data_IF_742160800254
#
_entry.id   IF_742160800254
#
_cell.length_a   1.000
_cell.length_b   1.000
_cell.length_c   1.000
_cell.angle_alpha   90.00
_cell.angle_beta   90.00
_cell.angle_gamma   90.00
#
_symmetry.space_group_name_H-M   'P 1'
#
loop_
_entity.id
_entity.type
_entity.pdbx_description
1 polymer ?
#
# COMPACT_ATOMS: atom_id res chain seq x y z
N UNK A 1 53.26 30.67 7.79
CA UNK A 1 51.96 31.73 7.97
C UNK A 1 50.50 30.65 8.43
N UNK A 2 50.57 31.56 9.72
CA UNK A 2 48.96 31.29 10.78
C UNK A 2 48.28 30.21 11.03
N UNK A 3 48.12 29.55 11.75
CA UNK A 3 46.91 28.71 12.28
C UNK A 3 45.57 29.39 12.61
N UNK A 4 44.35 28.78 11.91
CA UNK A 4 43.61 28.42 13.39
C UNK A 4 42.13 28.16 13.35
N UNK A 5 42.13 27.11 14.33
CA UNK A 5 40.70 26.31 14.17
C UNK A 5 39.28 27.25 14.12
N UNK A 6 37.98 26.48 14.63
CA UNK A 6 36.81 26.79 15.23
C UNK A 6 35.78 26.01 14.63
N UNK A 7 34.83 25.48 15.28
CA UNK A 7 33.42 24.47 15.12
C UNK A 7 32.06 25.91 15.49
N UNK A 8 31.18 24.84 15.42
CA UNK A 8 29.79 24.76 14.78
C UNK A 8 28.72 26.34 15.30
N UNK A 9 27.91 26.79 14.94
CA UNK A 9 26.30 26.68 15.40
C UNK A 9 25.66 27.64 14.15
N UNK A 10 24.12 27.13 14.42
CA UNK A 10 23.37 28.04 13.93
C UNK A 10 22.88 29.60 13.72
N UNK A 11 22.40 29.89 12.21
CA UNK A 11 21.40 31.44 12.21
C UNK A 11 21.39 31.48 10.85
N UNK A 12 20.26 31.35 10.40
CA UNK A 12 19.64 31.75 9.05
C UNK A 12 18.11 31.55 8.95
N UNK A 13 17.45 31.85 9.78
CA UNK A 13 15.87 32.22 9.87
C UNK A 13 16.50 33.37 9.22
N UNK A 14 15.54 34.30 8.26
CA UNK A 14 15.08 35.54 8.41
C UNK A 14 14.85 35.87 6.94
N UNK A 15 13.57 35.98 6.24
CA UNK A 15 13.30 37.52 5.19
C UNK A 15 13.62 36.34 3.94
N UNK A 16 12.06 35.97 3.00
CA UNK A 16 11.91 36.27 2.34
C UNK A 16 10.57 35.64 2.12
N UNK A 17 9.76 36.80 2.65
CA UNK A 17 8.16 36.86 2.35
C UNK A 17 8.08 38.14 1.82
N UNK A 18 8.13 38.26 0.00
CA UNK A 18 7.38 39.09 -0.72
C UNK A 18 7.67 39.02 -1.92
N UNK A 19 7.17 38.10 -2.84
CA UNK A 19 6.88 37.94 -4.24
C UNK A 19 6.01 36.65 -4.52
N UNK A 20 4.99 36.52 -3.60
CA UNK A 20 3.92 35.72 -4.15
C UNK A 20 2.67 36.71 -4.47
N UNK A 21 2.45 36.72 -5.34
CA UNK A 21 1.49 37.23 -6.05
C UNK A 21 1.13 36.76 -7.59
N UNK A 22 0.03 35.70 -7.10
CA UNK A 22 -1.03 35.26 -8.76
C UNK A 22 -0.22 34.59 -9.56
N UNK A 23 -0.26 33.53 -9.52
CA UNK A 23 -1.01 32.43 -10.62
C UNK A 23 -1.91 32.44 -10.92
N UNK A 24 -2.79 32.66 -11.75
CA UNK A 24 -4.37 33.03 -12.09
C UNK A 24 -4.87 31.67 -12.29
N UNK A 25 -5.56 30.94 -11.62
CA UNK A 25 -5.97 29.58 -12.60
C UNK A 25 -7.19 29.80 -13.98
N UNK A 26 -6.27 29.09 -14.43
CA UNK A 26 -6.51 29.03 -16.25
C UNK A 26 -5.66 28.66 -17.27
N UNK A 27 -4.43 29.01 -16.90
CA UNK A 27 -3.49 28.54 -17.77
C UNK A 27 -3.62 26.46 -18.52
N UNK A 28 -4.31 26.39 -19.91
CA UNK A 28 -3.56 25.65 -20.14
C UNK A 28 -2.68 24.16 -19.86
N UNK A 29 -1.33 24.96 -19.28
CA UNK A 29 0.04 23.96 -18.61
C UNK A 29 -0.51 23.80 -17.18
N UNK A 30 -1.14 24.21 -16.27
CA UNK A 30 -1.38 23.42 -15.39
C UNK A 30 -2.25 22.74 -14.93
N UNK A 31 -3.84 23.11 -15.92
CA UNK A 31 -4.98 21.97 -15.81
C UNK A 31 -4.16 20.48 -16.48
N UNK A 32 -3.56 20.63 -17.18
CA UNK A 32 -2.88 19.41 -17.82
C UNK A 32 -1.90 18.76 -17.02
N UNK A 33 -1.37 19.64 -16.38
CA UNK A 33 -0.44 19.00 -15.16
C UNK A 33 -1.16 18.28 -14.02
N UNK A 34 -2.47 19.10 -13.80
CA UNK A 34 -3.07 18.34 -12.44
C UNK A 34 -4.29 17.37 -12.81
N UNK A 35 -4.59 17.27 -14.25
CA UNK A 35 -5.35 16.09 -15.12
C UNK A 35 -4.32 14.90 -15.38
N UNK A 36 -2.79 15.36 -14.93
CA UNK A 36 -2.32 14.11 -15.39
C UNK A 36 -1.57 13.38 -13.56
N UNK A 37 -1.37 14.53 -12.43
CA UNK A 37 -1.19 14.10 -11.31
C UNK A 37 -2.68 13.27 -10.70
N UNK A 38 -3.94 13.40 -11.00
CA UNK A 38 -5.09 12.78 -10.49
C UNK A 38 -4.83 11.27 -11.05
N UNK A 39 -4.78 11.28 -12.45
CA UNK A 39 -4.78 9.83 -13.27
C UNK A 39 -4.16 8.89 -13.23
N UNK A 40 -2.49 9.20 -12.15
CA UNK A 40 -1.46 8.11 -12.31
C UNK A 40 -1.55 6.96 -11.26
N UNK A 41 -2.06 5.92 -11.76
CA UNK A 41 -1.54 4.92 -10.84
C UNK A 41 -0.25 4.24 -10.25
N UNK A 42 0.31 4.78 -9.55
CA UNK A 42 1.30 4.04 -8.85
C UNK A 42 2.72 3.42 -10.00
N UNK A 43 2.92 3.81 -11.34
CA UNK A 43 4.03 3.95 -11.86
C UNK A 43 5.33 4.56 -11.85
N UNK A 44 5.87 4.15 -11.03
CA UNK A 44 7.21 5.32 -10.41
C UNK A 44 8.08 5.57 -11.94
N UNK A 45 7.88 4.17 -12.66
CA UNK A 45 8.69 4.29 -14.18
C UNK A 45 8.34 5.81 -14.90
N UNK A 46 7.49 6.11 -15.21
CA UNK A 46 7.35 7.63 -15.78
C UNK A 46 8.00 8.95 -14.82
N UNK A 47 7.77 9.08 -13.84
CA UNK A 47 8.78 9.79 -13.13
C UNK A 47 9.80 9.66 -13.39
N UNK A 48 10.65 8.68 -13.01
CA UNK A 48 12.05 8.31 -13.37
C UNK A 48 12.67 8.60 -15.30
N UNK A 49 11.45 8.37 -16.13
CA UNK A 49 12.08 8.97 -17.04
C UNK A 49 11.42 9.85 -17.55
N UNK A 50 10.89 11.33 -16.93
CA UNK A 50 10.83 12.24 -17.02
C UNK A 50 11.84 12.85 -16.26
N UNK A 51 12.17 12.45 -14.93
CA UNK A 51 13.55 12.59 -14.47
C UNK A 51 14.91 13.02 -15.21
N UNK A 52 14.79 11.53 -16.09
CA UNK A 52 16.07 10.93 -16.72
C UNK A 52 16.39 12.12 -17.93
N UNK A 53 14.94 12.48 -18.59
CA UNK A 53 14.81 13.04 -20.26
C UNK A 53 15.35 14.76 -19.24
N UNK A 54 14.97 15.35 -18.54
CA UNK A 54 15.32 16.31 -17.71
C UNK A 54 16.59 16.51 -17.36
N UNK A 55 17.60 15.34 -16.93
CA UNK A 55 18.90 15.11 -17.01
C UNK A 55 19.69 14.84 -18.23
N UNK A 56 18.96 14.10 -19.33
CA UNK A 56 19.34 14.06 -20.32
C UNK A 56 19.65 15.93 -21.30
N UNK A 57 18.81 16.80 -21.33
CA UNK A 57 18.74 17.79 -21.60
C UNK A 57 19.29 19.01 -21.26
N UNK A 58 20.26 18.50 -19.94
CA UNK A 58 21.46 19.33 -19.74
C UNK A 58 22.85 19.34 -20.35
N UNK A 59 23.20 18.04 -21.29
CA UNK A 59 24.16 18.67 -22.03
C UNK A 59 24.08 18.89 -23.15
N UNK A 60 23.37 19.73 -23.66
CA UNK A 60 23.52 20.50 -25.50
C UNK A 60 24.44 21.80 -24.86
N UNK A 61 25.60 21.91 -25.61
CA UNK A 61 26.51 22.99 -25.65
C UNK A 61 25.81 24.31 -26.08
N UNK A 62 26.39 25.24 -24.68
CA UNK A 62 26.41 26.61 -25.32
C UNK A 62 27.34 27.09 -26.30
N UNK A 63 26.95 27.62 -27.15
CA UNK A 63 27.45 28.65 -28.01
C UNK A 63 27.35 29.75 -28.64
N UNK A 64 27.43 30.48 -28.00
CA UNK A 64 27.64 32.13 -27.85
C UNK A 64 27.30 32.92 -29.33
N UNK A 65 26.26 33.86 -29.81
CA UNK A 65 26.15 33.94 -30.60
C UNK A 65 25.61 35.57 -29.94
N UNK A 66 26.08 37.05 -30.35
CA UNK A 66 25.78 38.16 -30.02
C UNK A 66 24.55 38.58 -29.92
N UNK A 67 24.06 39.54 -29.63
CA UNK A 67 23.10 40.99 -29.98
C UNK A 67 21.54 40.88 -29.17
N UNK A 68 20.97 41.97 -28.86
CA UNK A 68 19.47 42.40 -28.90
C UNK A 68 18.85 42.17 -27.42
N UNK A 69 18.77 42.69 -26.87
CA UNK A 69 18.34 42.93 -25.75
C UNK A 69 16.24 42.32 -25.75
N UNK A 70 16.47 41.43 -24.66
CA UNK A 70 15.23 41.05 -24.46
C UNK A 70 15.39 40.35 -22.75
N UNK A 71 14.56 41.16 -22.05
CA UNK A 71 14.51 40.46 -20.31
C UNK A 71 14.48 39.15 -20.39
N UNK A 72 15.65 37.74 -20.50
CA UNK A 72 15.18 36.74 -19.76
C UNK A 72 14.68 36.51 -19.08
N UNK A 73 13.66 36.75 -18.58
CA UNK A 73 12.83 35.60 -17.10
C UNK A 73 12.61 34.45 -17.33
N UNK A 74 13.98 34.05 -16.62
CA UNK A 74 14.90 32.53 -16.57
C UNK A 74 13.99 31.45 -16.07
N UNK A 75 13.17 30.59 -16.93
CA UNK A 75 12.03 29.30 -16.70
C UNK A 75 12.56 28.49 -15.55
N UNK A 76 14.22 28.17 -15.45
CA UNK A 76 14.62 27.25 -14.60
C UNK A 76 14.98 27.97 -13.26
N UNK A 77 14.47 29.05 -12.67
CA UNK A 77 14.10 29.38 -11.27
C UNK A 77 12.40 28.88 -10.88
N UNK A 78 11.96 28.85 -11.80
CA UNK A 78 10.73 28.35 -11.63
C UNK A 78 10.35 27.07 -11.79
N UNK A 79 10.83 26.30 -12.79
CA UNK A 79 11.29 24.29 -12.07
C UNK A 79 11.80 24.35 -11.36
N UNK A 80 12.67 24.89 -10.43
CA UNK A 80 13.37 24.01 -9.77
C UNK A 80 12.66 24.36 -7.81
N UNK A 81 12.16 25.44 -7.68
CA UNK A 81 11.32 25.42 -6.77
C UNK A 81 9.87 24.75 -6.84
N UNK A 82 9.44 24.69 -7.83
CA UNK A 82 7.95 23.49 -8.52
C UNK A 82 8.18 22.75 -7.70
N UNK A 83 9.41 21.64 -8.35
CA UNK A 83 10.14 20.32 -8.19
C UNK A 83 10.16 20.10 -6.40
N UNK A 84 10.76 21.13 -5.75
CA UNK A 84 11.30 21.53 -4.42
C UNK A 84 9.77 21.33 -4.12
N UNK A 85 8.74 22.00 -4.23
CA UNK A 85 7.32 21.80 -3.56
C UNK A 85 6.51 21.23 -3.45
N UNK A 86 6.84 20.08 -4.82
CA UNK A 86 6.41 18.98 -4.67
C UNK A 86 6.79 18.06 -4.28
N UNK A 87 8.15 17.80 -3.78
CA UNK A 87 8.79 17.09 -3.39
C UNK A 87 8.09 16.67 -1.72
N UNK A 88 7.88 17.99 -1.35
CA UNK A 88 7.67 18.67 0.65
C UNK A 88 6.28 18.51 0.33
N UNK A 89 5.48 18.07 -0.72
CA UNK A 89 3.89 18.04 -0.54
C UNK A 89 3.63 16.81 -0.65
N UNK A 90 4.54 15.73 -1.09
CA UNK A 90 4.88 14.10 -1.40
C UNK A 90 5.14 13.33 -0.10
N UNK A 91 6.17 14.31 0.54
CA UNK A 91 6.51 13.77 1.92
C UNK A 91 5.87 14.33 3.00
N UNK A 92 4.87 15.27 3.34
CA UNK A 92 3.56 15.56 4.07
C UNK A 92 2.60 14.32 3.59
N UNK A 93 2.41 14.64 2.56
CA UNK A 93 1.02 13.19 2.54
C UNK A 93 1.54 11.88 2.99
N UNK A 94 2.99 11.52 2.36
CA UNK A 94 3.03 10.01 3.22
C UNK A 94 3.32 9.78 4.70
N UNK A 95 4.12 10.85 5.23
CA UNK A 95 3.97 11.34 6.42
C UNK A 95 2.43 10.87 7.31
N UNK A 96 1.24 11.63 7.00
CA UNK A 96 -0.11 11.43 6.80
C UNK A 96 -0.83 9.94 6.59
N UNK A 97 -0.09 9.23 6.07
CA UNK A 97 -0.38 7.95 5.52
C UNK A 97 0.24 7.20 6.52
N UNK A 98 0.93 7.03 7.05
CA UNK A 98 1.79 6.25 7.95
C UNK A 98 1.57 6.37 9.99
N UNK A 99 0.72 7.77 9.27
CA UNK A 99 0.11 8.07 10.59
C UNK A 99 -1.51 7.78 10.81
N UNK A 100 -2.13 7.77 10.23
CA UNK A 100 -3.11 6.60 9.90
C UNK A 100 -3.28 5.61 9.89
N UNK A 101 -1.82 5.19 8.93
CA UNK A 101 -1.74 3.43 9.42
C UNK A 101 -1.71 3.22 11.21
N UNK A 102 -0.64 3.74 11.55
CA UNK A 102 -0.64 3.71 13.08
C UNK A 102 -1.91 3.81 13.79
N UNK A 103 -2.53 4.86 13.93
CA UNK A 103 -3.70 5.11 14.59
C UNK A 103 -4.61 4.10 14.28
N UNK A 104 -4.83 3.56 13.23
CA UNK A 104 -5.50 2.00 13.12
C UNK A 104 -5.66 1.09 13.82
N UNK A 105 -4.48 1.09 13.32
CA UNK A 105 -3.58 -0.52 13.99
C UNK A 105 -3.80 -0.66 15.61
N UNK A 106 -3.08 0.66 15.86
CA UNK A 106 -3.33 1.34 17.91
C UNK A 106 -4.89 0.98 18.28
N UNK A 107 -5.61 1.35 17.87
CA UNK A 107 -6.55 1.21 17.43
C UNK A 107 -7.56 -0.30 18.19
N UNK A 108 -7.09 -0.93 16.68
CA UNK A 108 -7.81 -2.15 16.74
C UNK A 108 -6.79 -3.45 17.56
N UNK A 109 -5.63 -3.04 18.16
CA UNK A 109 -5.16 -3.61 18.84
C UNK A 109 -5.82 -3.54 20.27
N UNK A 110 -6.07 -2.65 21.08
CA UNK A 110 -5.98 -2.01 21.89
C UNK A 110 -8.24 -2.54 22.16
N UNK A 111 -8.39 -2.64 20.72
CA UNK A 111 -9.89 -3.51 21.44
C UNK A 111 -10.55 -4.73 21.14
N UNK A 112 -9.46 -5.64 20.23
CA UNK A 112 -9.43 -6.66 20.11
C UNK A 112 -8.77 -8.04 20.63
N UNK A 113 -7.25 -7.37 20.84
CA UNK A 113 -6.67 -8.39 21.75
C UNK A 113 -6.80 -8.46 23.14
N UNK A 114 -6.80 -9.20 24.17
CA UNK A 114 -6.86 -9.45 25.27
C UNK A 114 -5.68 -10.65 26.11
N UNK A 115 -5.63 -10.83 26.63
CA UNK A 115 -4.32 -12.00 27.81
C UNK A 115 -4.48 -13.08 27.03
N UNK A 116 -3.47 -14.22 27.40
CA UNK A 116 -3.70 -15.75 26.53
C UNK A 116 -4.50 -15.65 25.21
N UNK A 117 -4.86 -14.54 24.27
CA UNK A 117 -4.85 -14.96 23.18
C UNK A 117 -4.17 -15.55 22.40
N UNK A 118 -4.55 -16.77 21.03
CA UNK A 118 -3.98 -16.56 20.04
C UNK A 118 -4.11 -15.61 18.60
N UNK A 119 -2.85 -14.86 18.32
CA UNK A 119 -3.47 -13.92 17.39
C UNK A 119 -2.78 -14.64 16.16
N UNK A 120 -3.94 -14.22 15.01
CA UNK A 120 -3.15 -14.35 13.44
C UNK A 120 -2.90 -13.02 13.07
N UNK A 121 -1.33 -12.93 12.68
CA UNK A 121 -0.75 -11.45 12.77
C UNK A 121 -0.68 -11.88 10.92
N UNK A 122 -1.38 -10.40 10.64
CA UNK A 122 -1.67 -10.27 9.01
C UNK A 122 0.23 -9.83 8.35
N UNK A 123 -0.12 -9.55 6.60
CA UNK A 123 1.05 -8.94 6.05
C UNK A 123 0.79 -7.49 6.00
N UNK A 124 1.99 -7.04 5.20
CA UNK A 124 1.98 -5.48 4.68
C UNK A 124 2.55 -4.72 5.81
N UNK A 125 2.44 -3.15 5.13
CA UNK A 125 2.99 -2.46 6.22
C UNK A 125 2.11 -1.46 7.14
N UNK A 126 0.64 -2.07 7.03
CA UNK A 126 0.08 -1.27 8.31
C UNK A 126 -0.40 -2.11 9.81
N UNK A 127 0.28 -4.03 9.00
CA UNK A 127 0.24 -4.60 10.00
C UNK A 127 1.84 -4.60 11.01
N UNK A 128 2.83 -3.78 10.62
CA UNK A 128 3.97 -3.90 11.23
C UNK A 128 3.76 -2.40 12.42
N UNK A 129 2.52 -1.79 12.31
CA UNK A 129 2.19 -0.65 13.41
C UNK A 129 1.51 -1.43 14.52
N UNK A 130 0.47 -3.03 14.00
CA UNK A 130 -0.14 -3.58 14.86
C UNK A 130 0.57 -4.02 16.16
N UNK A 131 2.10 -5.16 15.27
CA UNK A 131 2.68 -5.62 15.70
C UNK A 131 3.13 -4.66 16.85
N UNK A 132 4.06 -3.67 16.49
CA UNK A 132 4.64 -3.28 17.60
C UNK A 132 3.92 -2.47 18.78
N UNK A 133 2.57 -2.11 18.42
CA UNK A 133 2.13 -1.64 19.66
C UNK A 133 1.36 -3.00 20.37
N UNK A 134 1.61 -4.38 19.63
CA UNK A 134 0.61 -5.20 20.64
C UNK A 134 1.81 -5.89 21.28
N UNK A 135 3.58 -5.82 20.49
CA UNK A 135 4.68 -6.23 21.59
C UNK A 135 4.83 -5.00 22.90
N UNK A 136 4.43 -4.00 22.67
CA UNK A 136 4.53 -3.02 23.62
C UNK A 136 3.28 -3.18 24.69
N UNK A 137 2.18 -3.51 24.59
CA UNK A 137 1.06 -3.94 25.20
C UNK A 137 1.18 -5.47 26.22
N UNK A 138 1.93 -5.72 25.43
CA UNK A 138 2.43 -7.62 26.00
C UNK A 138 3.76 -7.31 27.29
N UNK A 139 4.60 -6.06 26.64
CA UNK A 139 5.26 -5.80 28.13
C UNK A 139 4.69 -5.07 28.97
N UNK A 140 3.93 -4.16 28.71
CA UNK A 140 3.24 -3.37 29.48
C UNK A 140 2.52 -4.19 30.86
N UNK A 141 1.66 -5.15 30.28
CA UNK A 141 0.47 -5.80 31.52
C UNK A 141 0.72 -6.89 31.54
N UNK A 142 2.13 -7.55 31.23
CA UNK A 142 2.73 -9.16 31.25
C UNK A 142 1.61 -10.10 30.34
N UNK A 143 1.57 -10.11 29.53
CA UNK A 143 0.26 -10.52 28.74
C UNK A 143 0.96 -11.60 27.83
N UNK A 144 0.27 -13.08 27.92
CA UNK A 144 0.88 -13.98 27.30
C UNK A 144 0.31 -14.37 26.15
N UNK A 145 0.66 -13.89 24.94
CA UNK A 145 0.28 -14.18 23.76
C UNK A 145 1.20 -15.00 22.73
N UNK A 146 0.03 -15.76 21.85
CA UNK A 146 0.96 -16.39 20.89
C UNK A 146 0.63 -15.88 19.50
N UNK A 147 1.33 -16.15 18.51
CA UNK A 147 1.41 -15.43 17.21
C UNK A 147 1.59 -16.59 15.94
N UNK A 148 0.49 -16.51 14.98
CA UNK A 148 0.58 -16.94 13.86
C UNK A 148 0.52 -16.52 12.76
N UNK A 149 1.90 -16.39 11.91
CA UNK A 149 2.13 -15.31 11.07
C UNK A 149 1.16 -15.67 9.68
N UNK A 150 0.82 -14.78 8.91
CA UNK A 150 0.48 -15.25 7.19
C UNK A 150 1.00 -14.74 6.36
N UNK A 151 2.75 -14.91 6.38
CA UNK A 151 3.79 -15.07 5.63
C UNK A 151 4.90 -14.63 6.33
N UNK A 152 6.41 -15.26 5.46
CA UNK A 152 7.44 -14.48 5.73
C UNK A 152 7.87 -13.14 6.37
N UNK A 153 7.02 -11.76 5.82
CA UNK A 153 7.12 -11.02 6.36
C UNK A 153 6.63 -10.73 8.05
N UNK A 154 5.64 -11.89 8.24
CA UNK A 154 4.76 -11.36 9.51
C UNK A 154 5.58 -12.21 10.32
N UNK A 155 6.07 -13.41 9.73
CA UNK A 155 7.48 -14.13 10.86
C UNK A 155 8.29 -13.23 11.35
N UNK A 156 8.96 -12.63 10.39
CA UNK A 156 10.58 -12.04 10.64
C UNK A 156 9.61 -10.69 11.66
N UNK A 157 8.62 -10.20 11.30
CA UNK A 157 7.97 -8.73 12.25
C UNK A 157 8.28 -9.51 13.70
N UNK A 158 7.39 -10.96 13.90
CA UNK A 158 7.06 -11.45 15.69
C UNK A 158 8.06 -11.96 15.72
N UNK A 159 9.42 -12.17 14.94
CA UNK A 159 10.61 -12.20 15.62
C UNK A 159 11.65 -10.93 16.18
N UNK A 160 10.94 -10.06 15.05
CA UNK A 160 11.50 -8.64 15.37
C UNK A 160 11.41 -8.42 16.81
N UNK A 161 10.33 -8.75 16.81
CA UNK A 161 9.57 -7.98 18.51
C UNK A 161 10.04 -9.06 19.27
N UNK A 162 10.48 -10.15 19.10
CA UNK A 162 10.41 -11.10 20.35
C UNK A 162 9.21 -11.55 20.99
N UNK A 163 8.06 -11.67 20.26
CA UNK A 163 7.02 -12.32 20.22
C UNK A 163 6.54 -13.88 20.32
N UNK A 164 6.16 -14.52 21.20
CA UNK A 164 5.86 -16.09 21.15
C UNK A 164 5.26 -15.77 19.38
N UNK A 165 5.56 -17.41 18.88
CA UNK A 165 5.41 -18.05 17.82
C UNK A 165 4.76 -19.00 17.97
N UNK A 166 3.59 -19.47 17.36
CA UNK A 166 3.32 -20.92 17.14
C UNK A 166 2.35 -20.94 15.64
N UNK A 167 2.13 -21.82 15.59
CA UNK A 167 1.50 -22.53 14.45
C UNK A 167 -0.03 -23.02 14.15
N UNK A 168 -0.49 -23.38 12.75
CA UNK A 168 -2.02 -23.92 13.20
C UNK A 168 -1.82 -25.40 13.35
N UNK A 169 -0.50 -26.10 13.60
CA UNK A 169 -0.60 -27.69 13.80
C UNK A 169 -0.86 -27.45 15.71
N UNK A 170 -0.14 -26.33 16.21
CA UNK A 170 -0.26 -26.62 17.68
C UNK A 170 -1.46 -25.80 18.02
N UNK A 171 -1.70 -24.62 17.22
CA UNK A 171 -3.10 -24.20 17.78
C UNK A 171 -4.01 -23.30 16.49
N UNK A 172 -4.91 -24.63 15.96
CA UNK A 172 -5.71 -24.38 14.69
C UNK A 172 -6.91 -23.15 15.33
N UNK A 173 -7.13 -23.32 16.10
CA UNK A 173 -8.35 -22.36 16.57
C UNK A 173 -8.02 -20.70 16.95
N UNK A 174 -7.79 -20.01 16.65
CA UNK A 174 -7.50 -18.39 16.69
C UNK A 174 -8.69 -17.59 17.44
N UNK A 175 -7.61 -16.79 18.51
CA UNK A 175 -9.26 -15.87 19.28
C UNK A 175 -9.09 -14.11 18.04
N UNK A 176 -8.42 -14.04 17.47
CA UNK A 176 -8.60 -12.66 16.39
C UNK A 176 -6.98 -12.81 15.25
N UNK A 177 -7.30 -12.61 14.32
CA UNK A 177 -6.69 -12.22 13.01
C UNK A 177 -6.26 -10.75 12.79
N UNK A 178 -5.59 -9.76 12.89
CA UNK A 178 -5.56 -9.23 12.71
C UNK A 178 -4.77 -8.84 11.16
N UNK A 179 -4.94 -7.79 10.24
CA UNK A 179 -4.68 -7.71 9.09
C UNK A 179 -4.82 -6.51 8.16
N UNK A 180 -4.27 -6.26 7.42
CA UNK A 180 -4.30 -4.99 6.35
C UNK A 180 -4.91 -5.79 5.29
N UNK A 181 -5.42 -4.85 3.93
CA UNK A 181 -6.62 -4.82 3.03
C UNK A 181 -5.65 -3.83 1.94
N UNK A 182 -5.78 -4.17 0.47
CA UNK A 182 -5.67 -3.66 -0.70
C UNK A 182 -6.78 -2.82 -1.06
N UNK A 183 -7.88 -3.16 -0.50
CA UNK A 183 -9.35 -2.01 -1.28
C UNK A 183 -10.14 -2.98 -0.15
N UNK A 184 -11.90 -2.18 0.62
CA UNK A 184 -12.38 -2.57 1.41
C UNK A 184 -13.85 -1.83 0.54
N UNK A 185 -14.85 -2.32 1.00
CA UNK A 185 -16.08 -1.81 -0.41
C UNK A 185 -17.05 -2.39 0.67
N UNK A 186 -18.07 -1.39 0.99
CA UNK A 186 -19.35 -0.83 1.28
C UNK A 186 -19.74 -2.23 2.28
N UNK A 187 -19.74 -3.26 1.83
CA UNK A 187 -20.24 -4.28 2.22
C UNK A 187 -18.89 -5.34 3.00
N UNK A 188 -18.19 -4.70 3.45
CA UNK A 188 -16.45 -5.48 4.10
C UNK A 188 -16.30 -6.36 3.28
N UNK A 189 -16.51 -6.61 1.97
CA UNK A 189 -15.50 -7.31 1.12
C UNK A 189 -14.38 -6.85 0.82
N UNK A 190 -13.48 -7.58 0.73
CA UNK A 190 -12.18 -6.79 0.93
C UNK A 190 -11.41 -7.92 -0.63
N UNK A 191 -10.67 -6.62 -0.76
CA UNK A 191 -9.11 -7.38 -1.80
C UNK A 191 -8.21 -6.91 -1.06
N UNK A 192 -7.44 -8.33 -1.47
CA UNK A 192 -5.89 -8.90 -0.47
C UNK A 192 -5.36 -9.23 -1.23
N UNK A 193 -3.94 -9.19 -1.16
CA UNK A 193 -3.14 -10.39 -2.31
C UNK A 193 -1.81 -9.29 -2.86
N UNK A 194 -2.19 -7.83 -2.70
CA UNK A 194 -0.98 -7.10 -2.87
C UNK A 194 -0.10 -7.70 -2.83
N UNK A 195 0.18 -8.04 -1.38
CA UNK A 195 2.08 -8.55 -1.10
C UNK A 195 2.33 -10.04 -1.66
N UNK A 196 1.60 -10.51 -2.43
CA UNK A 196 1.47 -11.96 -2.38
C UNK A 196 1.24 -13.00 -1.47
N UNK A 197 1.06 -12.43 -0.13
CA UNK A 197 0.53 -13.72 0.61
C UNK A 197 -0.85 -13.96 1.08
N UNK A 198 -1.64 -14.41 0.10
CA UNK A 198 -2.93 -14.20 0.13
C UNK A 198 -3.52 -15.83 0.61
N UNK A 199 -3.54 -16.70 0.08
CA UNK A 199 -3.92 -17.78 0.19
C UNK A 199 -3.23 -18.34 1.85
N UNK A 200 -1.94 -18.12 2.59
CA UNK A 200 -2.32 -17.46 4.25
C UNK A 200 -2.63 -17.27 5.01
N UNK A 201 -2.78 -15.59 4.11
CA UNK A 201 -4.06 -14.72 5.04
C UNK A 201 -5.19 -15.33 4.65
N UNK A 202 -5.61 -15.69 4.36
CA UNK A 202 -7.24 -16.12 4.01
C UNK A 202 -7.11 -17.84 4.77
N UNK A 203 -6.24 -18.53 4.92
CA UNK A 203 -6.51 -19.31 6.18
C UNK A 203 -6.47 -19.00 7.55
N UNK A 204 -5.56 -18.02 7.72
CA UNK A 204 -5.45 -17.80 9.09
C UNK A 204 -6.50 -16.82 9.75
N UNK A 205 -7.16 -16.02 8.50
CA UNK A 205 -8.54 -15.45 8.78
C UNK A 205 -9.60 -16.19 9.17
N UNK A 206 -9.75 -17.59 8.31
CA UNK A 206 -10.97 -18.58 8.27
C UNK A 206 -10.60 -19.24 10.06
N UNK A 207 -9.24 -19.36 10.63
CA UNK A 207 -9.09 -20.04 11.73
C UNK A 207 -9.43 -19.36 12.81
N UNK A 208 -9.69 -18.05 12.57
CA UNK A 208 -10.08 -16.85 13.67
C UNK A 208 -11.65 -16.15 13.84
N UNK A 209 -11.79 -16.36 15.29
CA UNK A 209 -12.89 -16.46 15.89
C UNK A 209 -13.67 -14.81 15.24
N UNK A 210 -12.37 -13.83 15.28
CA UNK A 210 -12.48 -12.59 15.09
C UNK A 210 -11.72 -11.91 13.88
N UNK A 211 -12.47 -11.79 12.98
CA UNK A 211 -11.24 -11.20 11.97
C UNK A 211 -11.82 -9.74 11.05
N UNK A 212 -10.45 -8.49 11.86
CA UNK A 212 -10.45 -7.66 12.48
C UNK A 212 -9.26 -6.87 11.07
N UNK A 213 -10.11 -6.00 10.42
CA UNK A 213 -9.02 -5.32 8.98
C UNK A 213 -8.02 -4.17 9.80
N UNK A 214 -7.11 -4.01 9.53
CA UNK A 214 -6.64 -2.64 9.79
C UNK A 214 -6.07 -2.09 8.18
N UNK A 215 -6.60 -0.80 8.09
CA UNK A 215 -6.22 -0.02 7.10
C UNK A 215 -6.80 1.96 7.10
N UNK A 216 -5.46 2.71 5.72
CA UNK A 216 -5.64 3.73 6.14
C UNK A 216 -7.24 4.22 4.71
N UNK A 217 -7.20 5.33 5.44
CA UNK A 217 -8.67 5.97 4.52
C UNK A 217 -8.84 6.00 3.40
N UNK A 218 -7.52 5.30 2.26
CA UNK A 218 -7.37 5.28 0.63
C UNK A 218 -8.07 3.89 0.73
N UNK A 219 -8.21 2.83 1.38
CA UNK A 219 -8.41 1.64 1.03
C UNK A 219 -10.21 1.33 1.29
N UNK A 220 -10.64 2.51 1.87
CA UNK A 220 -12.40 2.93 2.16
C UNK A 220 -13.10 3.16 0.58
N UNK A 221 -13.73 2.28 0.23
CA UNK A 221 -14.05 2.03 -1.38
C UNK A 221 -15.94 1.54 -1.04
N UNK A 222 -16.78 2.59 -1.68
CA UNK A 222 -17.99 2.25 -2.13
C UNK A 222 -18.23 0.53 -2.68
N UNK A 223 -17.28 0.76 -3.83
CA UNK A 223 -17.35 -0.71 -4.58
C UNK A 223 -15.82 -1.07 -4.91
N UNK A 224 -15.44 -2.34 -4.67
CA UNK A 224 -14.35 -2.45 -5.20
C UNK A 224 -14.05 -2.25 -7.21
N UNK A 225 -12.67 -2.17 -7.14
CA UNK A 225 -11.97 -1.31 -8.34
C UNK A 225 -11.92 -0.23 -8.30
N UNK A 226 -12.33 0.59 -7.18
CA UNK A 226 -12.56 1.89 -6.91
C UNK A 226 -10.95 2.98 -6.95
N UNK A 227 -10.57 2.00 -6.23
CA UNK A 227 -9.36 2.80 -5.63
C UNK A 227 -7.88 1.30 -6.06
N UNK A 228 -8.26 0.65 -5.88
CA UNK A 228 -7.40 -0.55 -6.40
C UNK A 228 -7.59 -0.94 -7.95
N UNK A 229 -6.86 -0.21 -8.77
CA UNK A 229 -6.56 -0.52 -10.15
C UNK A 229 -5.81 -1.99 -10.99
N UNK A 230 -5.28 -2.44 -9.67
CA UNK A 230 -4.53 -3.88 -10.38
C UNK A 230 -5.49 -5.32 -10.41
N UNK A 231 -6.75 -5.12 -9.66
CA UNK A 231 -7.48 -5.88 -9.77
C UNK A 231 -7.44 -6.99 -8.89
N UNK A 232 -8.03 -8.17 -8.98
CA UNK A 232 -8.07 -9.32 -8.26
C UNK A 232 -6.70 -10.32 -8.40
N UNK A 233 -6.11 -10.30 -7.43
CA UNK A 233 -5.25 -11.29 -6.96
C UNK A 233 -5.15 -13.17 -7.65
N UNK A 234 -5.14 -13.97 -8.30
CA UNK A 234 -5.51 -15.17 -7.70
C UNK A 234 -4.20 -16.11 -7.95
N UNK A 235 -3.65 -16.82 -6.84
CA UNK A 235 -3.05 -17.35 -6.65
C UNK A 235 -3.28 -18.73 -7.35
N UNK A 236 -2.01 -19.02 -8.43
CA UNK A 236 -2.25 -20.39 -9.24
C UNK A 236 -0.86 -21.49 -9.35
N UNK A 237 -1.48 -22.49 -9.82
CA UNK A 237 -0.86 -23.51 -9.54
C UNK A 237 0.31 -23.11 -11.15
N UNK A 238 1.69 -23.15 -10.95
CA UNK A 238 2.40 -22.33 -12.31
C UNK A 238 1.89 -22.96 -13.53
N UNK A 239 2.11 -24.17 -13.59
CA UNK A 239 1.35 -25.29 -14.58
C UNK A 239 0.55 -24.87 -15.09
N UNK A 240 -0.83 -24.67 -15.00
CA UNK A 240 -1.83 -23.66 -15.16
C UNK A 240 -2.54 -22.66 -15.48
N UNK A 241 -1.17 -21.55 -15.36
CA UNK A 241 -1.28 -20.33 -15.26
C UNK A 241 -2.26 -20.00 -16.80
N UNK A 242 -2.09 -20.16 -17.77
CA UNK A 242 -2.45 -19.96 -19.73
C UNK A 242 -3.77 -20.39 -19.54
N UNK A 243 -3.99 -21.34 -18.83
CA UNK A 243 -5.67 -22.10 -19.17
C UNK A 243 -6.40 -21.30 -18.28
N UNK A 244 -6.05 -21.29 -17.10
CA UNK A 244 -6.38 -20.42 -15.83
C UNK A 244 -6.61 -18.96 -16.30
N UNK A 245 -5.46 -18.47 -16.44
CA UNK A 245 -5.79 -16.90 -17.39
C UNK A 245 -7.17 -16.66 -18.05
N UNK A 246 -6.85 -17.89 -19.61
CA UNK A 246 -8.19 -17.15 -20.22
C UNK A 246 -9.38 -17.87 -19.45
N UNK A 247 -9.60 -18.84 -18.74
CA UNK A 247 -10.95 -19.02 -18.13
C UNK A 247 -11.42 -17.60 -17.11
N UNK A 248 -10.51 -16.86 -16.47
CA UNK A 248 -10.66 -15.57 -15.57
C UNK A 248 -11.08 -14.67 -16.59
N UNK A 249 -10.55 -14.50 -17.69
CA UNK A 249 -10.59 -13.53 -18.59
C UNK A 249 -11.91 -13.92 -19.28
N UNK A 250 -12.66 -14.76 -19.70
CA UNK A 250 -14.26 -14.59 -20.23
C UNK A 250 -14.91 -14.87 -18.80
N UNK A 251 -14.88 -14.83 -17.82
CA UNK A 251 -15.41 -14.89 -16.40
C UNK A 251 -15.75 -13.48 -15.77
N UNK A 252 -14.58 -12.95 -15.65
CA UNK A 252 -14.49 -11.15 -15.55
C UNK A 252 -14.79 -10.50 -16.38
N UNK A 253 -14.93 -10.89 -17.70
CA UNK A 253 -15.26 -9.99 -18.81
C UNK A 253 -14.05 -8.95 -19.15
N UNK A 254 -13.12 -9.21 -18.56
CA UNK A 254 -11.46 -8.47 -18.65
C UNK A 254 -10.17 -8.82 -18.52
N UNK A 255 -8.84 -8.27 -19.00
CA UNK A 255 -7.42 -8.91 -18.78
C UNK A 255 -7.56 -9.53 -17.49
N UNK A 256 -6.59 -10.81 -17.73
CA UNK A 256 -5.48 -11.23 -16.30
C UNK A 256 -4.37 -10.82 -16.95
N UNK A 257 -3.69 -10.77 -15.50
CA UNK A 257 -2.11 -10.27 -16.21
C UNK A 257 -0.87 -11.54 -15.31
N UNK A 258 -0.65 -11.98 -15.75
CA UNK A 258 0.84 -12.56 -14.85
C UNK A 258 1.38 -11.75 -14.18
N UNK A 259 1.47 -11.50 -12.82
CA UNK A 259 2.45 -10.81 -12.14
C UNK A 259 3.60 -10.63 -12.20
N UNK A 260 4.82 -10.12 -12.72
CA UNK A 260 6.11 -9.76 -13.18
C UNK A 260 6.69 -9.21 -11.46
N UNK A 261 7.56 -10.11 -11.51
CA UNK A 261 8.56 -10.45 -10.29
C UNK A 261 9.71 -8.93 -10.33
N UNK A 262 9.79 -7.54 -9.33
CA UNK A 262 10.48 -6.32 -9.37
C UNK A 262 11.94 -6.87 -8.96
N UNK A 263 12.18 -7.93 -8.14
CA UNK A 263 13.72 -8.09 -7.55
C UNK A 263 14.09 -9.62 -7.90
N UNK A 264 13.38 -10.21 -8.94
CA UNK A 264 14.13 -11.12 -9.40
C UNK A 264 13.50 -11.26 -11.00
N UNK A 265 14.10 -12.16 -12.02
CA UNK A 265 13.67 -12.02 -13.59
C UNK A 265 12.40 -13.33 -13.18
N UNK A 266 11.43 -12.98 -14.15
CA UNK A 266 9.85 -13.36 -14.54
C UNK A 266 9.25 -13.52 -13.49
N UNK A 267 8.26 -14.36 -13.46
CA UNK A 267 6.96 -13.89 -12.25
C UNK A 267 7.40 -14.58 -10.77
N UNK A 268 6.28 -13.33 -10.31
CA UNK A 268 6.30 -13.86 -8.44
C UNK A 268 5.65 -15.10 -8.32
N UNK A 269 6.81 -15.42 -7.76
CA UNK A 269 6.29 -17.01 -6.84
C UNK A 269 6.07 -16.85 -5.31
N UNK A 270 4.99 -17.58 -4.73
CA UNK A 270 4.05 -16.93 -3.74
C UNK A 270 5.46 -18.16 -2.51
N UNK A 271 5.14 -17.48 -1.04
CA UNK A 271 5.54 -18.45 -0.26
C UNK A 271 5.23 -19.95 -0.37
N UNK A 272 4.02 -20.51 -0.89
CA UNK A 272 3.63 -21.20 -1.49
C UNK A 272 4.11 -21.93 -2.81
N UNK A 273 4.88 -21.25 -3.44
CA UNK A 273 5.69 -21.88 -4.59
C UNK A 273 4.63 -21.67 -5.56
N UNK A 274 3.74 -20.93 -5.77
CA UNK A 274 2.75 -20.56 -6.73
C UNK A 274 3.06 -18.93 -7.85
N UNK A 275 2.00 -19.10 -8.26
CA UNK A 275 1.81 -17.99 -9.32
C UNK A 275 0.54 -16.46 -9.45
N UNK A 276 1.04 -15.63 -9.32
CA UNK A 276 -0.42 -14.68 -8.90
C UNK A 276 -0.67 -14.11 -10.34
N UNK A 277 -2.15 -14.28 -10.68
CA UNK A 277 -2.42 -13.65 -11.59
C UNK A 277 -3.20 -11.74 -11.12
N UNK A 278 -3.01 -11.37 -11.55
CA UNK A 278 -3.48 -9.94 -11.19
C UNK A 278 -5.05 -9.57 -12.61
N UNK A 279 -5.79 -9.86 -11.80
CA UNK A 279 -7.29 -10.17 -12.84
C UNK A 279 -8.67 -9.00 -12.72
N UNK A 280 -8.04 -7.91 -13.56
CA UNK A 280 -9.07 -7.25 -14.09
C UNK A 280 -10.64 -7.58 -14.13
N UNK A 281 -11.73 -6.71 -13.97
CA UNK A 281 -12.85 -6.84 -14.18
C UNK A 281 -13.21 -5.93 -14.33
N UNK A 282 -14.49 -6.36 -15.16
CA UNK A 282 -16.36 -5.53 -15.68
C UNK A 282 -16.45 -5.11 -14.01
N UNK A 283 -17.19 -4.22 -13.92
CA UNK A 283 -18.22 -3.88 -12.90
C UNK A 283 -18.67 -5.43 -12.30
N UNK A 284 -19.20 -5.69 -10.94
CA UNK A 284 -19.58 -6.73 -10.77
C UNK A 284 -20.54 -6.61 -9.92
N UNK A 285 -21.62 -7.46 -9.68
CA UNK A 285 -22.97 -7.69 -9.17
C UNK A 285 -23.13 -8.30 -7.29
N UNK A 286 -21.81 -9.44 -7.32
CA UNK A 286 -22.28 -10.07 -6.36
C UNK A 286 -20.54 -10.85 -6.38
N UNK A 287 -20.05 -10.45 -5.48
CA UNK A 287 -18.95 -11.04 -5.19
C UNK A 287 -18.54 -11.71 -4.54
N UNK A 288 -19.63 -12.65 -3.50
CA UNK A 288 -19.37 -14.26 -3.67
C UNK A 288 -19.92 -14.98 -4.82
N UNK A 289 -20.94 -15.14 -5.56
CA UNK A 289 -20.32 -15.73 -6.27
C UNK A 289 -19.64 -15.58 -7.64
N UNK A 290 -18.83 -14.24 -7.62
CA UNK A 290 -17.75 -14.35 -8.46
C UNK A 290 -16.48 -15.50 -7.60
N UNK A 291 -16.37 -15.10 -6.71
CA UNK A 291 -15.68 -15.53 -5.61
C UNK A 291 -15.58 -17.35 -5.69
N UNK A 292 -16.31 -17.97 -5.26
CA UNK A 292 -17.18 -19.56 -5.49
C UNK A 292 -16.73 -19.74 -6.97
N UNK A 293 -16.87 -18.78 -8.26
CA UNK A 293 -16.45 -19.48 -9.62
C UNK A 293 -15.24 -18.75 -9.66
N UNK A 294 -14.46 -18.48 -9.78
CA UNK A 294 -13.05 -18.00 -9.24
C UNK A 294 -12.23 -19.37 -8.76
N UNK A 295 -12.78 -19.50 -7.48
CA UNK A 295 -12.23 -20.73 -6.74
C UNK A 295 -12.45 -22.15 -7.27
N UNK A 296 -13.32 -22.30 -8.16
CA UNK A 296 -13.98 -23.56 -8.62
C UNK A 296 -12.77 -23.60 -9.80
N UNK A 297 -12.62 -22.85 -10.73
CA UNK A 297 -11.34 -23.02 -11.78
C UNK A 297 -10.28 -24.50 -11.82
N UNK A 298 -10.19 -25.41 -12.08
CA UNK A 298 -8.95 -26.07 -11.81
C UNK A 298 -7.40 -25.48 -12.10
N UNK A 299 -6.27 -25.31 -11.02
CA UNK A 299 -5.37 -24.92 -10.74
C UNK A 299 -5.37 -23.31 -10.03
N UNK A 300 -6.66 -22.79 -9.91
CA UNK A 300 -6.69 -21.84 -8.77
C UNK A 300 -6.60 -22.52 -7.81
N UNK A 301 -5.70 -21.82 -6.91
CA UNK A 301 -5.10 -21.94 -5.10
C UNK A 301 -6.21 -21.47 -4.37
N UNK A 302 -6.27 -20.02 -4.41
CA UNK A 302 -6.86 -18.83 -3.79
C UNK A 302 -6.91 -17.90 -4.72
N UNK A 303 -8.41 -17.17 -4.28
CA UNK A 303 -8.41 -15.86 -4.30
C UNK A 303 -8.10 -14.48 -3.59
N UNK A 304 -7.93 -13.52 -3.86
CA UNK A 304 -7.89 -12.11 -3.65
C UNK A 304 -9.18 -12.05 -2.72
N UNK A 305 -10.34 -12.35 -2.90
CA UNK A 305 -11.57 -11.78 -2.48
C UNK A 305 -11.94 -12.81 -1.73
N UNK A 306 -11.95 -11.78 -0.27
CA UNK A 306 -12.53 -12.35 1.32
C UNK A 306 -13.97 -11.49 1.37
N UNK A 307 -14.81 -12.11 1.03
CA UNK A 307 -16.04 -11.92 0.96
C UNK A 307 -16.66 -13.05 1.94
N UNK A 308 -17.20 -11.59 3.10
CA UNK A 308 -17.91 -12.52 4.27
C UNK A 308 -17.08 -12.83 5.26
N UNK A 309 -16.09 -12.31 5.56
CA UNK A 309 -15.05 -12.85 6.43
C UNK A 309 -14.86 -11.81 7.32
N UNK A 310 -14.64 -10.59 7.30
CA UNK A 310 -13.87 -9.76 8.18
C UNK A 310 -15.45 -9.24 8.57
N UNK A 311 -15.26 -9.21 9.79
CA UNK A 311 -15.76 -8.17 11.40
C UNK A 311 -16.39 -6.73 11.68
N UNK A 312 -14.90 -6.35 11.05
CA UNK A 312 -15.04 -4.89 11.62
C UNK A 312 -13.36 -4.53 10.98
N UNK A 313 -13.75 -3.08 10.73
CA UNK A 313 -12.25 -2.73 9.70
C UNK A 313 -12.45 -1.23 10.26
N UNK A 314 -10.81 -0.69 10.42
CA UNK A 314 -10.57 0.30 11.15
C UNK A 314 -9.51 1.10 10.46
N UNK A 315 -10.37 2.21 9.76
CA UNK A 315 -10.00 3.18 8.82
C UNK A 315 -9.07 4.14 9.80
N UNK A 316 -7.29 4.34 9.69
CA UNK A 316 -6.97 5.77 10.31
C UNK A 316 -7.72 6.73 8.76
N UNK A 317 -7.52 8.27 9.44
CA UNK A 317 -7.92 9.10 8.49
C UNK A 317 -6.55 10.19 8.75
N UNK A 318 -6.91 11.34 7.90
CA UNK A 318 -5.93 11.95 7.77
C UNK A 318 -5.63 13.09 8.96
N UNK A 319 -6.34 13.07 9.84
CA UNK A 319 -6.57 13.89 10.64
C UNK A 319 -5.99 12.99 12.14
N UNK A 320 -5.37 11.92 12.33
CA UNK A 320 -5.34 10.79 12.88
C UNK A 320 -6.36 10.65 13.75
N UNK A 321 -7.97 10.76 13.61
CA UNK A 321 -8.51 10.03 14.20
C UNK A 321 -8.43 9.02 13.25
N UNK A 322 -9.80 8.00 13.87
CA UNK A 322 -9.97 6.37 13.49
C UNK A 322 -11.65 6.36 13.29
N UNK A 323 -11.76 5.61 12.17
CA UNK A 323 -13.52 5.42 12.05
C UNK A 323 -13.47 4.25 11.74
N UNK A 324 -14.77 3.46 12.03
CA UNK A 324 -14.58 2.50 11.95
C UNK A 324 -15.88 1.39 11.24
N UNK A 325 -16.14 0.30 10.95
CA UNK A 325 -17.00 -0.10 9.93
C UNK A 325 -17.63 -1.67 10.44
N UNK A 326 -18.36 -2.06 10.88
CA UNK A 326 -18.54 -3.11 11.72
C UNK A 326 -19.71 -4.32 10.18
N UNK A 327 -19.73 -5.47 10.37
CA UNK A 327 -20.32 -6.33 9.51
C UNK A 327 -21.56 -5.87 9.73
N UNK A 328 -22.81 -5.65 8.77
CA UNK A 328 -24.44 -5.80 8.79
C UNK A 328 -24.70 -7.32 9.35
#
# INVERSE_FOLDING_TARGET
>A
CCHVAIAPRDSARVLADSSLQTLRKGEPGVEAFQRACENDAGDTTMLRRLVDKIRGLGRLQIQRKHDSQVPLCCPLLARTTQVHYCKKAVGERMDLVEKAKEAAAQRAVDNHIKNNFVVGIGSGSTVVYAVEHLARRIKENDWKISCVPTSFQAKELIRKYNLVMTDLEESPDLDVAIDGADEVDAKLTLIKGGGGCLTQEKVIASCAKHFIVVADYRKDSSNLGENWKKGIPVEVIPMAYVPVQKKIEKLLGNKAELRQAAKKCGPVVTDNGNFILDCKFAPQSNWSATNTALKMIPGVVETGLFVGMAQKVYYGLNDGSVTEKNAV
#
